data_IF_784393585501
#
_entry.id   IF_784393585501
#
_cell.length_a   1.000
_cell.length_b   1.000
_cell.length_c   1.000
_cell.angle_alpha   90.00
_cell.angle_beta   90.00
_cell.angle_gamma   90.00
#
_symmetry.space_group_name_H-M   'P 1'
#
loop_
_entity.id
_entity.type
_entity.pdbx_description
1 polymer ?
#
# COMPACT_ATOMS: atom_id res chain seq x y z
N UNK A 1 -14.68 -26.81 -18.75
CA UNK A 1 -13.19 -27.19 -18.78
C UNK A 1 -12.64 -25.97 -18.67
N UNK A 2 -11.67 -25.08 -18.23
CA UNK A 2 -10.95 -23.68 -18.28
C UNK A 2 -10.39 -23.58 -19.58
N UNK A 3 -9.73 -22.74 -19.94
CA UNK A 3 -8.98 -22.59 -21.27
C UNK A 3 -7.94 -22.39 -20.50
N UNK A 4 -7.23 -23.23 -21.53
CA UNK A 4 -5.41 -23.03 -21.38
C UNK A 4 -4.75 -21.20 -21.51
N UNK A 5 -4.05 -21.32 -20.21
CA UNK A 5 -3.60 -19.61 -20.07
C UNK A 5 -2.29 -20.04 -19.94
N UNK A 6 -1.58 -18.64 -20.68
CA UNK A 6 0.04 -18.73 -21.05
C UNK A 6 0.47 -16.80 -20.26
N UNK A 7 1.13 -17.17 -19.18
CA UNK A 7 1.64 -15.55 -18.03
C UNK A 7 2.67 -15.14 -19.12
N UNK A 8 2.37 -14.16 -19.39
CA UNK A 8 3.44 -13.20 -19.93
C UNK A 8 3.91 -12.27 -18.87
N UNK A 9 4.85 -11.20 -19.04
CA UNK A 9 5.03 -9.57 -18.74
C UNK A 9 3.78 -8.95 -18.82
N UNK A 10 3.50 -8.74 -17.79
CA UNK A 10 2.61 -7.36 -18.29
C UNK A 10 3.12 -5.82 -19.07
N UNK A 11 2.71 -5.33 -20.34
CA UNK A 11 3.23 -4.59 -20.60
C UNK A 11 2.88 -2.98 -20.57
N UNK A 12 1.73 -2.57 -19.59
CA UNK A 12 1.24 -1.58 -19.22
C UNK A 12 0.95 -1.54 -17.23
N UNK A 13 1.15 -0.66 -17.24
CA UNK A 13 0.94 -0.35 -15.67
C UNK A 13 -0.66 0.75 -16.02
N UNK A 14 -1.56 0.56 -14.52
CA UNK A 14 -2.82 1.54 -14.40
C UNK A 14 -2.03 2.90 -13.74
N UNK A 15 -0.81 3.06 -12.92
CA UNK A 15 -0.51 4.19 -12.45
C UNK A 15 1.31 4.04 -12.26
N UNK A 16 1.87 5.34 -13.16
CA UNK A 16 2.99 5.70 -13.27
C UNK A 16 3.97 5.78 -12.54
N UNK A 17 3.32 6.58 -11.38
CA UNK A 17 4.11 7.60 -10.71
C UNK A 17 3.51 7.54 -8.95
N UNK A 18 4.19 7.16 -7.78
CA UNK A 18 3.69 7.21 -6.41
C UNK A 18 3.73 8.39 -5.88
N UNK A 19 3.65 9.75 -5.60
CA UNK A 19 3.83 10.98 -4.87
C UNK A 19 3.51 10.56 -3.33
N UNK A 20 4.44 11.32 -2.69
CA UNK A 20 4.29 11.15 -0.82
C UNK A 20 4.23 12.88 -1.04
N UNK A 21 2.96 13.53 -0.36
CA UNK A 21 3.29 14.49 -0.36
C UNK A 21 3.38 14.92 1.38
N UNK A 22 3.21 13.98 2.39
CA UNK A 22 3.38 14.40 3.99
C UNK A 22 4.69 13.22 3.73
N UNK A 23 6.07 13.72 3.02
CA UNK A 23 6.88 13.01 3.55
C UNK A 23 7.22 12.41 5.14
N UNK A 24 7.04 13.11 6.24
CA UNK A 24 7.24 12.94 7.47
C UNK A 24 6.14 12.20 7.96
N UNK A 25 4.92 11.80 7.16
CA UNK A 25 4.35 10.84 7.75
C UNK A 25 5.02 8.84 7.67
N UNK A 26 5.25 8.86 5.89
CA UNK A 26 6.13 8.00 5.77
C UNK A 26 7.32 7.85 6.65
N UNK A 27 8.45 8.77 6.94
CA UNK A 27 9.26 8.47 7.90
C UNK A 27 8.76 8.02 9.23
N UNK A 28 7.92 9.08 9.87
CA UNK A 28 7.24 8.28 10.82
C UNK A 28 6.75 6.57 11.09
N UNK A 29 6.00 6.26 9.94
CA UNK A 29 5.46 4.99 9.74
C UNK A 29 6.91 4.07 9.49
N UNK A 30 7.84 4.62 9.43
CA UNK A 30 8.78 3.55 8.86
C UNK A 30 9.97 3.49 9.96
N UNK A 31 9.88 5.08 10.90
CA UNK A 31 10.83 5.29 12.27
C UNK A 31 10.18 4.25 13.08
N UNK A 32 8.90 4.13 13.25
CA UNK A 32 8.22 3.31 14.30
C UNK A 32 8.35 2.02 14.26
N UNK A 33 8.56 1.45 13.10
CA UNK A 33 8.82 0.17 12.41
C UNK A 33 10.41 -0.25 12.96
N UNK A 34 10.94 0.51 12.58
CA UNK A 34 12.98 0.57 12.68
C UNK A 34 13.23 0.45 14.18
N UNK A 35 12.75 1.46 14.95
CA UNK A 35 13.25 2.10 16.13
C UNK A 35 12.25 1.02 17.53
N UNK A 36 10.85 1.89 17.49
CA UNK A 36 9.68 1.41 18.15
C UNK A 36 9.68 -0.35 18.30
N UNK A 37 9.55 -0.89 17.01
CA UNK A 37 9.40 -2.63 16.93
C UNK A 37 10.78 -3.43 16.30
N UNK A 38 11.65 -2.24 16.43
CA UNK A 38 13.24 -2.96 16.46
C UNK A 38 13.34 -4.18 14.83
N UNK A 39 12.83 -3.64 14.42
CA UNK A 39 12.18 -4.40 12.87
C UNK A 39 11.52 -5.84 12.98
N UNK A 40 11.11 -6.31 14.71
CA UNK A 40 10.88 -7.60 15.29
C UNK A 40 9.13 -7.53 14.58
N UNK A 41 8.18 -6.77 14.30
CA UNK A 41 6.63 -7.09 13.99
C UNK A 41 6.89 -5.87 12.75
N UNK A 42 6.21 -6.49 11.34
CA UNK A 42 6.28 -5.75 10.37
C UNK A 42 4.69 -4.60 10.31
N UNK A 43 5.08 -3.88 9.72
CA UNK A 43 3.73 -2.87 9.45
C UNK A 43 3.19 -2.84 8.29
N UNK A 44 1.75 -2.56 8.43
CA UNK A 44 0.81 -2.45 6.94
C UNK A 44 0.14 -0.95 7.31
N UNK A 45 -0.34 -0.32 6.10
CA UNK A 45 -1.20 1.11 6.30
C UNK A 45 -1.88 0.95 4.64
N UNK A 46 -3.07 1.29 4.90
CA UNK A 46 -3.61 2.03 3.67
C UNK A 46 -3.22 3.47 3.39
N UNK A 47 -3.34 3.74 2.02
CA UNK A 47 -2.72 4.93 1.28
C UNK A 47 -4.03 5.65 0.70
N UNK A 48 -4.19 7.33 1.39
CA UNK A 48 -5.54 7.53 1.52
C UNK A 48 -4.75 8.59 0.23
N UNK A 49 -5.34 9.13 -0.72
CA UNK A 49 -5.14 10.06 -1.73
C UNK A 49 -6.22 10.28 -2.90
N UNK A 50 -5.20 10.76 -4.05
CA UNK A 50 -6.06 11.18 -5.51
C UNK A 50 -5.22 10.53 -6.34
N UNK A 51 -5.92 10.66 -7.15
CA UNK A 51 -5.22 10.58 -9.09
C UNK A 51 -5.20 11.88 -9.70
N UNK A 52 -4.04 12.38 -10.34
CA UNK A 52 -3.88 13.04 -11.11
C UNK A 52 -2.91 12.17 -12.49
N UNK A 53 -3.74 13.31 -13.71
CA UNK A 53 -2.32 13.14 -14.83
C UNK A 53 -1.16 13.58 -14.88
N UNK A 54 -0.04 12.87 -15.36
CA UNK A 54 1.47 12.88 -15.05
C UNK A 54 2.20 13.25 -16.78
N UNK A 55 2.50 14.85 -17.08
CA UNK A 55 2.70 14.93 -18.10
C UNK A 55 4.39 14.21 -18.50
N UNK A 56 5.30 13.42 -17.56
CA UNK A 56 6.36 12.87 -17.89
C UNK A 56 6.29 11.60 -18.44
N UNK A 57 4.94 10.75 -18.19
CA UNK A 57 4.82 9.82 -18.96
C UNK A 57 4.02 10.17 -20.22
N UNK A 58 3.40 9.62 -21.71
CA UNK A 58 2.60 9.20 -22.13
C UNK A 58 1.12 8.78 -21.50
N UNK A 59 -0.01 9.66 -21.37
CA UNK A 59 -0.73 9.16 -20.90
C UNK A 59 -1.46 8.88 -19.38
N UNK A 60 0.15 9.32 -18.46
CA UNK A 60 0.85 9.06 -17.77
C UNK A 60 -0.50 9.60 -16.23
N UNK A 61 -0.81 8.20 -15.43
CA UNK A 61 -1.42 8.29 -14.07
C UNK A 61 -0.10 8.42 -12.98
N UNK A 62 -0.51 9.57 -12.12
CA UNK A 62 0.04 9.70 -11.09
C UNK A 62 -0.83 9.32 -9.67
N UNK A 63 -0.43 8.33 -8.82
CA UNK A 63 -0.64 8.52 -7.64
C UNK A 63 -0.44 9.56 -6.59
N UNK A 64 -1.13 10.40 -6.06
CA UNK A 64 -1.11 11.37 -4.92
C UNK A 64 -1.46 11.04 -3.81
N UNK A 65 -0.34 11.11 -2.59
CA UNK A 65 -0.55 9.78 -1.38
C UNK A 65 -0.56 11.45 -0.07
N UNK A 66 -1.87 11.65 0.10
CA UNK A 66 -1.91 12.67 1.29
C UNK A 66 -1.71 11.87 2.55
N UNK A 67 -2.25 10.94 3.37
CA UNK A 67 -2.37 10.33 4.10
C UNK A 67 -1.92 8.52 4.14
N UNK A 68 -1.55 8.42 5.36
CA UNK A 68 -1.70 6.41 5.45
C UNK A 68 -2.37 6.31 6.88
N UNK A 69 -3.31 5.69 6.74
CA UNK A 69 -4.12 4.63 8.18
C UNK A 69 -3.97 3.37 8.33
N UNK A 70 -3.29 3.07 9.83
CA UNK A 70 -2.75 2.08 9.99
C UNK A 70 -4.04 0.85 10.57
N UNK A 71 -4.88 0.18 9.98
CA UNK A 71 -5.42 -0.75 10.72
C UNK A 71 -5.03 -1.42 12.07
N UNK A 72 -5.86 -1.93 12.69
CA UNK A 72 -6.04 -3.01 13.44
C UNK A 72 -5.21 -3.96 13.66
N UNK A 73 -3.71 -4.39 13.38
CA UNK A 73 -2.85 -5.37 13.16
C UNK A 73 -2.29 -6.10 14.09
N UNK A 74 -2.13 -7.55 14.19
CA UNK A 74 -1.22 -8.26 14.68
C UNK A 74 -0.33 -8.67 13.98
N UNK A 75 0.89 -8.56 13.90
CA UNK A 75 1.65 -9.09 12.73
C UNK A 75 3.26 -9.93 13.54
N UNK A 76 3.90 -10.44 12.37
CA UNK A 76 5.18 -10.83 13.10
C UNK A 76 6.25 -11.10 12.24
N UNK A 77 7.40 -11.07 12.39
CA UNK A 77 8.56 -11.35 11.64
C UNK A 77 7.85 -11.12 10.11
N UNK A 78 7.42 -12.28 10.06
CA UNK A 78 7.45 -12.97 8.41
C UNK A 78 6.14 -12.89 7.97
N UNK A 79 4.96 -12.40 8.87
CA UNK A 79 3.63 -12.59 8.44
C UNK A 79 2.86 -11.32 8.81
N UNK A 80 1.84 -10.83 8.03
CA UNK A 80 1.00 -9.78 7.96
C UNK A 80 -0.23 -10.24 8.72
N UNK A 81 -1.03 -9.73 10.02
CA UNK A 81 -2.42 -10.24 9.97
C UNK A 81 -3.16 -8.93 10.32
N UNK A 82 -3.90 -8.41 9.48
CA UNK A 82 -4.31 -7.03 9.33
C UNK A 82 -5.66 -7.36 9.49
N UNK A 83 -6.81 -6.71 10.17
CA UNK A 83 -8.06 -6.95 10.49
C UNK A 83 -8.49 -5.96 9.91
N UNK A 84 -8.74 -6.21 8.01
CA UNK A 84 -9.69 -5.39 6.93
C UNK A 84 -10.87 -4.72 7.35
N UNK A 85 -11.65 -5.64 7.55
CA UNK A 85 -13.12 -5.75 7.65
C UNK A 85 -13.46 -4.97 9.01
N UNK A 86 -12.47 -4.58 9.75
CA UNK A 86 -12.77 -3.74 10.91
C UNK A 86 -13.48 -2.57 10.59
N UNK A 87 -14.01 -2.15 11.40
CA UNK A 87 -15.41 -1.04 11.36
C UNK A 87 -14.39 -0.14 11.45
N UNK A 88 -13.08 0.46 12.04
CA UNK A 88 -12.89 1.46 12.27
C UNK A 88 -12.19 1.57 10.68
N UNK A 89 -11.97 1.20 10.00
CA UNK A 89 -11.27 0.81 8.27
C UNK A 89 -12.61 1.58 7.23
N UNK A 90 -13.82 1.04 7.79
CA UNK A 90 -14.80 1.95 7.14
C UNK A 90 -15.26 3.15 7.19
N UNK A 91 -14.81 3.49 9.04
CA UNK A 91 -14.71 4.77 9.50
C UNK A 91 -13.20 5.95 8.66
N UNK A 92 -12.68 5.54 8.66
CA UNK A 92 -11.01 5.87 8.03
C UNK A 92 -11.68 6.16 6.47
N UNK A 93 -12.16 5.28 6.16
CA UNK A 93 -12.99 5.56 4.41
C UNK A 93 -14.03 6.53 3.97
N UNK A 94 -14.79 6.45 5.34
CA UNK A 94 -15.93 7.50 4.74
C UNK A 94 -15.17 9.22 5.42
N UNK A 95 -14.22 8.87 6.29
CA UNK A 95 -13.22 10.36 6.60
C UNK A 95 -12.45 10.89 5.50
N UNK A 96 -12.04 9.69 4.82
CA UNK A 96 -11.48 9.76 3.52
C UNK A 96 -12.42 10.35 2.64
N UNK A 97 -12.88 10.05 2.13
CA UNK A 97 -14.45 10.46 1.03
C UNK A 97 -14.83 11.96 1.59
N UNK A 98 -14.97 12.03 2.73
CA UNK A 98 -15.44 13.50 3.07
C UNK A 98 -14.01 14.52 3.11
N UNK A 99 -12.91 14.24 2.64
CA UNK A 99 -12.00 15.09 2.68
C UNK A 99 -11.46 14.99 1.05
N UNK A 100 -12.45 14.47 0.36
CA UNK A 100 -12.47 14.11 -1.18
C UNK A 100 -10.80 13.37 -1.68
N UNK A 101 -10.75 12.28 -0.53
CA UNK A 101 -9.49 11.11 -0.79
C UNK A 101 -10.14 10.27 -0.70
N UNK A 102 -9.44 8.80 -1.32
CA UNK A 102 -9.66 8.01 -1.65
C UNK A 102 -8.65 7.10 -1.70
N UNK A 103 -8.84 5.61 -1.50
CA UNK A 103 -8.17 4.28 -1.41
C UNK A 103 -7.06 4.37 -2.59
N UNK A 104 -6.29 4.62 -2.58
CA UNK A 104 -4.97 4.68 -3.44
C UNK A 104 -4.27 3.53 -3.78
N UNK A 105 -4.05 3.00 -2.44
CA UNK A 105 -3.55 1.29 -2.51
C UNK A 105 -2.54 1.06 -1.07
N UNK A 106 -1.75 0.35 -0.52
CA UNK A 106 -1.08 -0.01 0.43
C UNK A 106 0.39 0.02 0.53
N UNK A 107 0.83 0.40 1.72
CA UNK A 107 2.08 0.38 2.06
C UNK A 107 2.58 -1.00 3.63
N UNK A 108 3.60 -1.18 3.50
CA UNK A 108 3.81 -2.61 4.22
C UNK A 108 5.50 -2.19 3.96
N UNK A 109 6.32 -2.75 5.53
CA UNK A 109 7.33 -3.19 5.57
C UNK A 109 7.38 -4.53 5.88
N UNK A 110 8.81 -4.71 5.21
CA UNK A 110 9.47 -6.64 5.22
C UNK A 110 10.94 -6.23 5.49
N UNK A 111 11.56 -7.44 6.26
CA UNK A 111 12.97 -7.65 6.65
C UNK A 111 13.56 -7.81 5.51
N UNK A 112 14.92 -7.05 4.94
CA UNK A 112 15.96 -7.17 3.98
C UNK A 112 15.74 -8.78 3.80
N UNK A 113 15.57 -8.70 2.24
CA UNK A 113 15.62 -9.91 1.32
C UNK A 113 15.78 -9.88 0.13
N UNK A 114 16.08 -10.58 -1.08
CA UNK A 114 16.29 -10.42 -2.35
C UNK A 114 15.10 -9.88 -3.15
N UNK A 115 14.08 -10.51 -3.08
CA UNK A 115 12.24 -11.11 -3.66
C UNK A 115 11.94 -9.41 -3.55
N UNK A 116 11.15 -8.95 -4.67
CA UNK A 116 10.48 -7.21 -4.15
C UNK A 116 9.30 -8.03 -3.86
N UNK A 117 8.56 -9.15 -4.38
CA UNK A 117 7.47 -9.55 -3.56
C UNK A 117 7.22 -10.93 -3.21
N UNK A 118 7.31 -11.69 -2.87
CA UNK A 118 6.50 -13.28 -2.28
C UNK A 118 5.70 -13.77 -2.79
N UNK A 119 5.12 -14.74 -3.62
CA UNK A 119 3.63 -15.25 -3.94
C UNK A 119 2.70 -15.25 -3.04
N UNK A 120 2.90 -15.28 -1.56
CA UNK A 120 1.79 -14.83 -0.57
C UNK A 120 1.04 -13.19 -0.82
N UNK A 121 2.45 -12.32 -0.63
CA UNK A 121 2.20 -10.68 -1.14
C UNK A 121 1.00 -10.82 -2.20
N UNK A 122 1.52 -11.40 -3.66
CA UNK A 122 0.72 -10.98 -4.79
C UNK A 122 -0.47 -11.69 -4.79
N UNK A 123 -1.13 -12.68 -3.97
CA UNK A 123 -2.02 -12.80 -4.04
C UNK A 123 -2.76 -12.13 -3.04
N UNK A 124 -2.02 -11.80 -1.74
CA UNK A 124 -2.66 -10.86 -0.60
C UNK A 124 -3.24 -9.47 -1.83
N UNK A 125 -2.45 -8.98 -2.59
CA UNK A 125 -2.62 -7.77 -3.38
C UNK A 125 -3.38 -7.63 -4.58
N UNK A 126 -3.82 -8.69 -5.41
CA UNK A 126 -4.01 -9.07 -5.89
C UNK A 126 -5.64 -8.99 -6.08
#
# INVERSE_FOLDING_TARGET
IPTTVTLKHQVYRHVDHLEMMNVEDVKNFVRFWQEDLQMLQQRFGYMFGYYVEDPHYPDGIRAVCEAIYEPPQENTLTSLNVKKDDEEVKVAEKIADRLGLELIGCIFTHAPREELLTSHEVVDLA
#
